data_IF_828866317686
#
_entry.id   IF_828866317686
#
_cell.length_a   1.000
_cell.length_b   1.000
_cell.length_c   1.000
_cell.angle_alpha   90.00
_cell.angle_beta   90.00
_cell.angle_gamma   90.00
#
_symmetry.space_group_name_H-M   'P 1'
#
loop_
_entity.id
_entity.type
_entity.pdbx_description
1 polymer ?
#
# COMPACT_ATOMS: atom_id res chain seq x y z
N UNK A 1 6.57 7.43 0.56
CA UNK A 1 7.31 8.33 0.32
C UNK A 1 8.53 9.08 0.51
N UNK A 2 9.97 8.76 -0.06
CA UNK A 2 10.75 9.13 -0.20
C UNK A 2 11.55 10.61 -0.45
N UNK A 3 11.72 11.42 0.46
CA UNK A 3 12.44 12.63 0.00
C UNK A 3 13.47 13.05 -0.34
N UNK A 4 14.25 11.82 -0.39
CA UNK A 4 15.66 11.97 -0.74
C UNK A 4 16.68 12.50 -0.19
N UNK A 5 16.44 13.07 1.16
CA UNK A 5 16.90 14.44 2.05
C UNK A 5 16.57 13.45 3.51
N UNK A 6 17.94 12.95 4.25
CA UNK A 6 18.15 13.02 5.39
C UNK A 6 17.04 14.10 6.59
N UNK A 7 16.19 13.68 7.62
CA UNK A 7 15.55 14.77 8.04
C UNK A 7 14.89 15.45 7.05
N UNK A 8 14.35 15.16 5.85
CA UNK A 8 13.58 15.49 5.13
C UNK A 8 12.01 15.93 5.78
N UNK A 9 11.71 15.26 6.55
CA UNK A 9 10.41 15.24 7.43
C UNK A 9 10.14 16.36 8.06
N UNK A 10 11.32 16.82 8.84
CA UNK A 10 11.27 18.01 9.39
C UNK A 10 10.90 19.32 8.80
N UNK A 11 10.68 19.38 7.34
CA UNK A 11 10.23 20.32 6.23
C UNK A 11 9.10 20.77 6.89
N UNK A 12 8.62 22.26 6.82
CA UNK A 12 6.77 22.26 7.38
C UNK A 12 6.39 22.51 5.80
N UNK A 13 7.22 22.50 4.78
CA UNK A 13 6.35 22.78 3.77
C UNK A 13 5.33 21.66 2.98
N UNK A 14 7.06 20.67 3.43
CA UNK A 14 6.44 18.93 3.04
C UNK A 14 5.45 19.02 3.96
N UNK A 15 5.48 19.19 5.03
CA UNK A 15 4.34 18.44 6.05
C UNK A 15 3.28 19.05 5.61
N UNK A 16 2.82 20.29 5.38
CA UNK A 16 1.66 21.10 5.22
C UNK A 16 1.40 20.41 4.09
N UNK A 17 1.89 20.24 2.67
CA UNK A 17 1.06 19.42 1.35
C UNK A 17 0.98 18.10 1.66
N UNK A 18 1.62 17.35 2.48
CA UNK A 18 1.22 16.08 2.92
C UNK A 18 0.16 15.95 3.77
N UNK A 19 -0.58 17.17 4.71
CA UNK A 19 -1.43 17.19 4.82
C UNK A 19 -2.83 17.52 4.77
N UNK A 20 -1.97 18.34 3.65
CA UNK A 20 -3.25 18.91 2.96
C UNK A 20 -3.90 17.68 1.56
N UNK A 21 -3.41 17.06 0.80
CA UNK A 21 -3.42 15.89 0.16
C UNK A 21 -4.47 14.79 1.06
N UNK A 22 -3.56 14.53 2.22
CA UNK A 22 -4.41 13.89 3.33
C UNK A 22 -5.82 13.95 3.31
N UNK A 23 -6.22 15.32 3.67
CA UNK A 23 -7.56 16.22 3.85
C UNK A 23 -8.76 15.92 2.72
N UNK A 24 -7.68 16.33 1.15
CA UNK A 24 -8.20 16.19 -0.11
C UNK A 24 -8.75 14.72 0.22
N UNK A 25 -7.65 13.63 -0.04
CA UNK A 25 -8.22 11.95 -0.10
C UNK A 25 -9.68 11.86 1.05
N UNK A 26 -9.78 12.56 2.39
CA UNK A 26 -10.81 12.32 2.96
C UNK A 26 -11.43 12.71 2.41
N UNK A 27 -12.39 13.87 1.34
CA UNK A 27 -13.32 14.24 0.64
C UNK A 27 -13.84 13.75 -0.64
N UNK A 28 -12.94 12.22 -0.87
CA UNK A 28 -13.11 11.42 -2.10
C UNK A 28 -14.04 10.46 -1.99
N UNK A 29 -14.79 11.22 -2.91
CA UNK A 29 -16.40 10.16 -3.01
C UNK A 29 -16.84 9.60 -4.09
N UNK A 30 -16.78 8.58 -4.62
CA UNK A 30 -17.48 8.20 -6.15
C UNK A 30 -17.98 6.53 -5.89
N UNK A 31 -19.15 6.61 -6.56
CA UNK A 31 -19.52 5.29 -5.91
C UNK A 31 -19.79 4.74 -4.48
N UNK A 32 -19.28 3.68 -5.06
CA UNK A 32 -19.19 2.71 -3.15
C UNK A 32 -17.90 3.33 -2.70
N UNK A 33 -16.95 4.20 -3.88
CA UNK A 33 -15.59 4.11 -3.18
C UNK A 33 -15.25 5.45 -2.45
N UNK A 34 -15.08 5.43 -1.26
CA UNK A 34 -14.54 6.17 -0.15
C UNK A 34 -13.29 6.71 0.46
N UNK A 35 -12.79 6.90 1.01
CA UNK A 35 -11.60 7.44 1.74
C UNK A 35 -12.53 7.73 3.17
N UNK A 36 -12.02 6.19 4.33
CA UNK A 36 -12.41 6.88 5.66
C UNK A 36 -11.55 7.76 5.95
N UNK A 37 -10.56 7.21 5.66
CA UNK A 37 -9.36 8.13 6.81
C UNK A 37 -7.98 7.70 6.09
N UNK A 38 -6.90 9.35 6.07
CA UNK A 38 -5.60 9.21 6.14
C UNK A 38 -4.75 9.42 6.79
N UNK A 39 -4.01 8.48 7.41
CA UNK A 39 -3.32 8.61 8.45
C UNK A 39 -1.96 8.98 8.03
N UNK A 40 -0.89 9.56 8.50
CA UNK A 40 0.93 9.78 8.05
C UNK A 40 1.24 10.71 9.50
N UNK A 41 2.95 10.94 9.36
CA UNK A 41 3.30 11.55 10.43
C UNK A 41 2.97 12.39 10.78
N UNK A 42 1.90 13.20 9.71
CA UNK A 42 1.76 14.56 10.40
C UNK A 42 0.58 14.61 11.20
N UNK A 43 0.11 13.43 11.28
CA UNK A 43 -1.47 12.90 12.31
C UNK A 43 -0.56 12.80 13.37
N UNK A 44 0.48 11.98 13.60
CA UNK A 44 1.57 12.37 14.69
C UNK A 44 1.66 13.59 15.58
N UNK A 45 2.73 14.14 14.22
CA UNK A 45 2.89 15.43 14.80
C UNK A 45 1.87 16.50 15.79
N UNK A 46 0.91 16.66 14.96
CA UNK A 46 -0.45 17.32 15.33
C UNK A 46 -0.66 16.71 16.59
N UNK A 47 -1.02 15.85 16.59
CA UNK A 47 -1.39 15.17 17.74
C UNK A 47 -0.13 15.42 19.14
N UNK A 48 0.99 15.17 18.83
CA UNK A 48 2.25 15.81 19.76
C UNK A 48 2.43 17.05 20.05
N UNK A 49 1.85 18.35 18.71
CA UNK A 49 1.62 19.14 19.31
C UNK A 49 0.23 19.58 20.44
N UNK A 50 -0.44 18.57 20.10
CA UNK A 50 -1.89 18.70 21.08
C UNK A 50 -1.75 18.62 22.66
N UNK A 51 -0.58 17.19 22.38
CA UNK A 51 -0.71 16.80 23.74
C UNK A 51 0.41 17.57 24.80
N UNK A 52 1.54 18.55 23.73
CA UNK A 52 2.12 19.03 24.62
C UNK A 52 1.69 20.55 25.27
N UNK A 53 0.51 20.97 24.30
CA UNK A 53 -0.02 22.23 24.66
C UNK A 53 -1.29 21.80 25.46
N UNK A 54 -1.28 20.95 26.65
CA UNK A 54 -2.93 20.98 27.09
C UNK A 54 -3.64 19.73 27.10
N UNK A 55 -3.41 19.23 25.65
CA UNK A 55 -4.14 18.32 24.85
C UNK A 55 -5.16 18.99 24.44
N UNK A 56 -5.45 20.33 23.96
CA UNK A 56 -6.18 21.68 23.66
C UNK A 56 -6.49 21.44 21.82
N UNK A 57 -7.90 21.20 21.62
CA UNK A 57 -7.95 20.60 19.83
C UNK A 57 -7.72 22.37 19.52
N UNK A 58 -7.57 23.25 20.13
CA UNK A 58 -6.77 24.32 18.72
C UNK A 58 -5.92 24.11 18.44
N UNK A 59 -4.40 23.41 19.66
CA UNK A 59 -3.17 22.64 18.92
C UNK A 59 -3.11 21.35 18.21
N UNK A 60 -4.15 20.97 17.47
CA UNK A 60 -4.06 20.08 16.60
C UNK A 60 -3.77 20.69 15.23
N UNK A 61 -2.53 21.23 15.56
CA UNK A 61 -2.24 21.98 13.84
C UNK A 61 -0.92 21.90 13.79
N UNK A 62 -0.14 21.70 12.66
CA UNK A 62 1.34 21.38 12.18
C UNK A 62 2.16 22.60 12.89
N UNK A 63 3.41 22.53 13.27
CA UNK A 63 4.25 23.52 13.86
C UNK A 63 4.42 23.80 12.45
N UNK A 64 4.99 25.74 12.54
CA UNK A 64 5.51 26.65 11.77
C UNK A 64 6.63 26.02 11.04
N UNK A 65 7.60 26.03 11.81
CA UNK A 65 9.31 25.79 12.16
C UNK A 65 9.96 24.44 12.14
N UNK A 66 11.03 24.59 11.35
CA UNK A 66 11.79 22.92 11.32
C UNK A 66 12.50 22.62 12.46
N UNK A 67 12.55 24.05 13.63
CA UNK A 67 13.22 23.67 15.34
C UNK A 67 12.87 22.98 15.77
N UNK A 68 10.57 23.50 15.19
CA UNK A 68 9.89 23.39 16.49
C UNK A 68 9.19 21.59 16.50
N UNK A 69 9.21 21.27 14.62
CA UNK A 69 9.43 19.52 14.22
C UNK A 69 9.94 18.93 14.75
N UNK A 70 11.28 19.47 14.73
CA UNK A 70 12.51 18.74 15.22
C UNK A 70 12.81 18.27 16.82
N UNK A 71 12.11 19.00 17.61
CA UNK A 71 12.19 19.07 18.95
C UNK A 71 10.64 18.37 19.79
N UNK A 72 9.46 18.67 18.96
CA UNK A 72 8.72 17.70 18.87
C UNK A 72 8.84 16.31 18.93
N UNK A 73 9.52 15.83 17.60
CA UNK A 73 10.24 14.33 17.43
C UNK A 73 10.79 13.97 18.31
N UNK A 74 11.49 14.60 19.09
CA UNK A 74 12.77 13.87 19.70
C UNK A 74 12.29 14.02 20.74
N UNK A 75 11.23 15.21 21.22
CA UNK A 75 10.82 14.84 22.99
C UNK A 75 10.00 13.43 22.39
N UNK A 76 9.04 13.01 21.95
CA UNK A 76 8.63 11.69 21.47
C UNK A 76 9.43 10.66 21.25
N UNK A 77 10.51 10.94 20.56
CA UNK A 77 11.27 9.30 20.52
C UNK A 77 12.18 9.03 22.06
N UNK A 78 12.36 10.09 22.46
CA UNK A 78 13.07 9.92 24.20
C UNK A 78 11.86 8.94 24.87
N UNK A 79 10.54 9.42 24.88
CA UNK A 79 9.03 8.83 25.18
C UNK A 79 9.80 6.78 25.05
N UNK A 80 10.39 6.69 24.41
CA UNK A 80 10.36 5.38 24.13
C UNK A 80 9.44 4.52 23.49
N UNK A 81 8.90 5.44 22.69
CA UNK A 81 7.42 5.10 21.78
C UNK A 81 7.84 4.61 19.92
N UNK A 82 8.17 3.54 19.70
CA UNK A 82 8.46 3.16 18.12
C UNK A 82 7.27 3.59 16.97
N UNK A 83 6.53 4.14 17.58
CA UNK A 83 4.89 4.59 17.21
C UNK A 83 5.24 5.44 15.85
N UNK A 84 6.32 6.04 15.97
CA UNK A 84 6.92 6.97 14.89
C UNK A 84 7.02 5.57 13.52
N UNK A 85 7.95 4.79 13.32
CA UNK A 85 8.52 3.96 12.91
C UNK A 85 7.20 3.14 11.83
N UNK A 86 6.27 3.07 12.15
CA UNK A 86 5.04 2.65 11.93
C UNK A 86 4.49 4.00 10.13
N UNK A 87 5.17 5.27 10.77
CA UNK A 87 4.78 6.05 9.54
C UNK A 87 6.12 7.00 8.61
N UNK A 88 7.50 6.70 9.25
CA UNK A 88 8.35 6.88 9.15
C UNK A 88 9.78 6.45 9.29
N UNK A 89 10.74 5.87 8.66
CA UNK A 89 12.18 5.41 8.63
C UNK A 89 13.25 6.33 9.72
N UNK A 90 14.24 5.70 10.26
CA UNK A 90 14.72 5.89 11.68
C UNK A 90 15.33 7.49 11.16
N UNK A 91 15.68 7.42 9.59
CA UNK A 91 16.57 8.56 9.19
C UNK A 91 15.27 9.46 8.80
N UNK A 92 14.42 9.69 9.35
CA UNK A 92 13.49 11.18 9.08
C UNK A 92 13.10 11.53 7.50
N UNK A 93 13.71 10.11 6.50
CA UNK A 93 13.45 10.32 5.33
C UNK A 93 12.65 9.90 4.34
N UNK A 94 11.61 8.81 5.08
CA UNK A 94 10.84 8.62 4.24
C UNK A 94 9.60 8.87 4.95
N UNK A 95 8.36 9.29 4.63
CA UNK A 95 6.78 9.67 5.24
C UNK A 95 5.85 8.09 5.01
N UNK A 96 5.36 7.44 5.13
CA UNK A 96 4.11 6.51 4.89
C UNK A 96 2.88 7.17 5.30
N UNK A 97 1.98 7.10 4.35
CA UNK A 97 0.61 7.48 4.43
C UNK A 97 -0.32 6.21 3.80
N UNK A 98 -1.36 6.24 5.11
CA UNK A 98 -2.18 4.99 5.39
C UNK A 98 -3.53 5.80 4.82
N UNK A 99 -4.16 4.52 3.49
CA UNK A 99 -5.25 5.12 3.01
C UNK A 99 -6.25 4.06 3.32
N UNK A 100 -7.02 4.21 4.14
CA UNK A 100 -8.51 3.17 4.73
C UNK A 100 -9.46 3.31 3.46
N UNK A 101 -10.12 2.43 2.86
CA UNK A 101 -11.12 2.22 1.99
C UNK A 101 -11.77 0.84 2.19
N UNK A 102 -13.33 0.92 1.51
CA UNK A 102 -13.75 -0.06 2.22
C UNK A 102 -13.36 -1.00 1.21
N UNK A 103 -14.13 -2.34 1.01
CA UNK A 103 -13.99 -3.65 0.49
C UNK A 103 -14.73 -3.57 -0.44
N UNK A 104 -14.59 -3.24 -1.61
CA UNK A 104 -15.68 -3.02 -3.03
C UNK A 104 -15.35 -3.46 -4.19
N UNK A 105 -15.11 -3.45 -5.48
CA UNK A 105 -14.33 -4.45 -6.60
C UNK A 105 -13.41 -3.89 -6.89
N UNK A 106 -12.80 -4.73 -7.11
CA UNK A 106 -11.65 -4.53 -7.62
C UNK A 106 -10.74 -3.86 -8.66
N UNK A 107 -12.41 -3.40 -9.64
CA UNK A 107 -11.95 -2.84 -10.83
C UNK A 107 -11.78 -1.10 -10.34
N UNK A 108 -12.83 -0.59 -9.39
CA UNK A 108 -13.32 0.56 -8.60
C UNK A 108 -11.55 0.98 -7.93
N UNK A 109 -11.25 -0.16 -6.99
CA UNK A 109 -9.80 -0.01 -6.42
C UNK A 109 -8.84 0.30 -7.43
N UNK A 110 -8.52 -0.45 -8.77
CA UNK A 110 -7.35 -0.21 -9.57
C UNK A 110 -7.48 1.13 -10.28
N UNK A 111 -8.26 1.80 -10.08
CA UNK A 111 -9.03 3.51 -11.28
C UNK A 111 -8.62 4.23 -9.60
N UNK A 112 -9.24 4.05 -8.55
CA UNK A 112 -8.54 4.87 -6.98
C UNK A 112 -7.21 5.02 -7.28
N UNK A 113 -6.70 3.67 -6.93
CA UNK A 113 -5.04 3.33 -6.62
C UNK A 113 -4.22 4.58 -7.92
N UNK A 114 -4.29 4.61 -9.16
CA UNK A 114 -4.08 5.03 -10.00
C UNK A 114 -4.29 6.93 -9.62
N UNK A 115 -5.25 7.27 -9.46
CA UNK A 115 -5.75 8.53 -9.29
C UNK A 115 -4.97 9.05 -8.57
N UNK A 116 -4.80 8.02 -7.12
CA UNK A 116 -4.03 8.71 -5.89
C UNK A 116 -2.30 8.85 -6.33
N UNK A 117 -2.10 7.77 -6.60
CA UNK A 117 -0.39 7.78 -7.24
C UNK A 117 -0.47 8.73 -8.87
N UNK A 118 -1.01 9.18 -9.12
CA UNK A 118 -0.88 10.36 -10.02
C UNK A 118 -0.88 11.16 -9.05
N UNK A 119 -2.31 11.96 -8.36
CA UNK A 119 -2.22 12.91 -7.40
C UNK A 119 -0.83 13.15 -6.49
N UNK A 120 -0.42 11.87 -6.02
CA UNK A 120 1.15 12.25 -5.15
C UNK A 120 2.10 12.36 -6.22
N UNK A 121 2.08 11.64 -7.27
CA UNK A 121 3.41 12.79 -7.86
C UNK A 121 3.45 13.79 -8.79
N UNK A 122 2.05 14.44 -8.61
CA UNK A 122 1.73 15.88 -9.67
C UNK A 122 2.40 16.57 -7.78
N UNK A 123 2.06 16.25 -7.11
CA UNK A 123 2.03 17.13 -5.75
C UNK A 123 3.21 16.81 -5.22
N UNK A 124 4.55 16.28 -5.54
CA UNK A 124 5.60 15.87 -4.70
C UNK A 124 6.31 15.38 -5.88
N UNK A 125 6.98 16.13 -7.04
CA UNK A 125 7.60 15.81 -8.23
C UNK A 125 8.75 15.43 -7.81
N UNK A 126 10.11 16.07 -6.64
CA UNK A 126 10.82 15.68 -6.10
C UNK A 126 10.90 14.50 -5.00
N UNK A 127 10.11 14.16 -4.41
CA UNK A 127 9.84 12.75 -3.99
C UNK A 127 9.51 11.59 -4.70
N UNK A 128 10.21 10.30 -4.40
CA UNK A 128 9.65 9.20 -5.00
C UNK A 128 8.80 8.30 -4.01
N UNK A 129 8.04 8.20 -5.04
CA UNK A 129 6.19 7.75 -4.53
C UNK A 129 6.27 6.29 -5.01
N UNK A 130 6.37 5.30 -3.87
CA UNK A 130 5.70 4.05 -3.77
C UNK A 130 4.49 3.83 -3.26
N UNK A 131 3.35 3.15 -4.17
CA UNK A 131 2.48 2.83 -3.54
C UNK A 131 2.19 1.20 -2.94
N UNK A 132 2.21 0.83 -1.78
CA UNK A 132 2.57 -0.43 -1.08
C UNK A 132 0.94 -1.01 -0.67
N UNK A 133 0.63 -2.50 -0.66
CA UNK A 133 -0.14 -2.48 0.48
C UNK A 133 -1.78 -2.99 -0.70
N UNK A 134 -2.56 -4.20 -0.37
CA UNK A 134 -3.53 -4.63 -1.50
C UNK A 134 -3.27 -4.45 -2.70
N UNK A 135 -2.21 -4.06 -3.31
CA UNK A 135 -1.72 -4.20 -4.68
C UNK A 135 -1.19 -5.58 -5.49
N UNK A 136 -0.48 -6.28 -4.12
CA UNK A 136 -0.01 -7.45 -4.22
C UNK A 136 -1.11 -8.94 -4.35
N UNK A 137 -2.76 -8.30 -4.53
CA UNK A 137 -3.23 -9.43 -4.73
C UNK A 137 -3.00 -9.89 -6.83
N UNK A 138 -2.95 -11.29 -6.24
CA UNK A 138 -2.54 -11.69 -7.69
C UNK A 138 -3.68 -11.82 -8.43
N UNK A 139 -4.81 -12.03 -8.21
CA UNK A 139 -6.17 -11.97 -9.00
C UNK A 139 -6.53 -10.34 -8.92
N UNK A 140 -6.38 -9.56 -8.60
CA UNK A 140 -6.32 -8.30 -8.91
C UNK A 140 -5.46 -7.95 -9.80
N UNK A 141 -4.02 -8.08 -10.08
CA UNK A 141 -3.20 -7.79 -10.74
C UNK A 141 -3.26 -8.39 -12.05
N UNK A 142 -3.94 -9.40 -11.97
CA UNK A 142 -4.38 -10.67 -13.07
C UNK A 142 -5.41 -9.74 -13.63
N UNK A 143 -6.41 -9.76 -12.84
CA UNK A 143 -7.56 -8.94 -14.13
C UNK A 143 -7.78 -7.44 -14.41
N UNK A 144 -7.01 -6.83 -13.85
CA UNK A 144 -6.59 -5.78 -14.47
C UNK A 144 -5.79 -5.68 -15.59
N UNK A 145 -4.85 -6.44 -15.98
CA UNK A 145 -3.68 -6.73 -16.76
C UNK A 145 -4.40 -7.83 -17.81
N UNK A 146 -5.92 -8.65 -17.32
CA UNK A 146 -6.49 -9.27 -18.48
C UNK A 146 -7.71 -8.24 -19.25
N UNK A 147 -7.95 -7.13 -18.23
CA UNK A 147 -9.54 -6.04 -18.36
C UNK A 147 -8.79 -5.36 -19.57
N UNK A 148 -7.32 -4.69 -19.02
CA UNK A 148 -6.24 -4.02 -20.34
C UNK A 148 -5.77 -4.62 -21.22
N UNK A 149 -5.60 -5.45 -21.63
CA UNK A 149 -5.83 -6.89 -22.69
C UNK A 149 -6.64 -7.00 -23.41
N UNK A 150 -8.08 -6.98 -23.07
CA UNK A 150 -9.12 -6.78 -23.47
C UNK A 150 -9.65 -5.20 -24.23
N UNK A 151 -9.07 -4.07 -24.01
CA UNK A 151 -9.52 -3.18 -24.32
C UNK A 151 -8.89 -3.14 -25.54
N UNK A 152 -7.65 -3.18 -25.52
CA UNK A 152 -6.93 -2.89 -26.57
C UNK A 152 -6.84 -4.24 -27.36
N UNK A 153 -7.46 -5.05 -27.41
CA UNK A 153 -7.59 -6.30 -28.10
C UNK A 153 -8.99 -7.05 -28.65
N UNK A 154 -9.98 -6.11 -27.85
CA UNK A 154 -11.42 -7.03 -28.13
C UNK A 154 -11.64 -8.58 -28.76
N UNK A 155 -10.80 -9.08 -28.12
CA UNK A 155 -10.75 -10.81 -28.16
C UNK A 155 -10.23 -11.04 -26.62
N UNK A 156 -11.53 -11.90 -26.17
CA UNK A 156 -11.39 -12.15 -24.62
C UNK A 156 -10.31 -13.02 -24.42
N UNK A 157 -10.49 -14.14 -25.60
CA UNK A 157 -9.51 -15.24 -25.88
C UNK A 157 -8.22 -14.79 -25.63
N UNK A 158 -7.57 -13.95 -26.51
CA UNK A 158 -6.25 -13.54 -26.68
C UNK A 158 -5.94 -12.89 -25.53
N UNK A 159 -6.83 -12.04 -25.23
CA UNK A 159 -6.48 -11.16 -23.73
C UNK A 159 -6.14 -11.88 -22.67
N UNK A 160 -6.70 -12.95 -21.99
CA UNK A 160 -6.92 -13.86 -21.55
C UNK A 160 -5.15 -15.06 -21.53
N UNK A 161 -4.42 -15.04 -22.72
CA UNK A 161 -3.70 -15.77 -23.51
C UNK A 161 -2.61 -14.66 -23.04
N UNK A 162 -2.77 -13.32 -23.00
CA UNK A 162 -1.80 -12.14 -23.12
C UNK A 162 -1.65 -12.08 -21.56
N UNK A 163 -2.51 -11.78 -20.98
CA UNK A 163 -2.35 -11.74 -19.26
C UNK A 163 -2.13 -12.83 -18.58
N UNK A 164 -2.25 -14.17 -18.79
CA UNK A 164 -1.31 -15.62 -18.22
C UNK A 164 0.44 -15.08 -18.78
N UNK A 165 0.54 -14.68 -19.77
CA UNK A 165 1.86 -14.88 -19.84
C UNK A 165 2.56 -13.82 -19.80
N UNK A 166 2.35 -12.67 -19.05
CA UNK A 166 3.03 -11.21 -18.63
C UNK A 166 2.72 -11.75 -17.07
N UNK A 167 1.24 -11.68 -16.65
CA UNK A 167 0.53 -11.65 -14.99
C UNK A 167 1.02 -12.68 -14.91
N UNK A 168 0.62 -13.85 -15.04
CA UNK A 168 1.02 -15.16 -14.55
C UNK A 168 2.50 -15.56 -14.20
N UNK A 169 3.62 -15.26 -15.55
CA UNK A 169 5.04 -15.17 -14.22
C UNK A 169 5.22 -15.08 -13.54
N UNK A 170 4.89 -13.91 -13.27
CA UNK A 170 5.35 -12.87 -12.12
C UNK A 170 4.83 -13.27 -10.89
N UNK A 171 3.17 -13.94 -10.75
CA UNK A 171 2.64 -14.84 -9.67
C UNK A 171 3.55 -16.35 -9.47
N UNK A 172 3.95 -17.41 -10.58
CA UNK A 172 4.53 -17.97 -10.59
C UNK A 172 6.15 -17.57 -9.56
N UNK A 173 6.49 -16.86 -9.83
CA UNK A 173 7.92 -16.40 -9.52
C UNK A 173 7.81 -16.17 -7.64
N UNK A 174 6.90 -15.34 -7.36
CA UNK A 174 6.64 -14.64 -6.19
C UNK A 174 5.76 -15.84 -5.11
N UNK A 175 5.33 -16.72 -5.87
CA UNK A 175 4.75 -17.84 -4.88
C UNK A 175 5.73 -18.67 -5.07
N UNK A 176 6.61 -19.25 -5.37
CA UNK A 176 7.69 -20.23 -5.82
C UNK A 176 8.30 -19.75 -4.38
N UNK A 177 8.79 -18.47 -4.62
CA UNK A 177 9.87 -17.98 -3.56
C UNK A 177 8.99 -17.87 -1.90
N UNK A 178 7.77 -17.22 -2.46
CA UNK A 178 7.30 -17.20 -0.92
C UNK A 178 7.48 -18.90 -0.21
N UNK A 179 6.60 -19.72 -1.17
CA UNK A 179 6.85 -21.29 -0.68
C UNK A 179 8.31 -22.16 -0.03
N UNK A 180 9.30 -21.54 -1.00
CA UNK A 180 10.34 -21.69 -0.95
C UNK A 180 10.67 -21.27 0.74
N UNK A 181 10.33 -20.07 0.85
CA UNK A 181 10.58 -18.73 2.34
C UNK A 181 9.71 -19.56 3.51
N UNK A 182 8.79 -20.50 3.00
CA UNK A 182 8.14 -20.98 4.47
C UNK A 182 8.91 -22.12 4.51
N UNK A 183 9.30 -23.43 3.31
CA UNK A 183 9.98 -24.23 3.69
C UNK A 183 11.11 -24.27 4.39
N UNK A 184 11.71 -23.06 4.80
CA UNK A 184 12.99 -22.73 5.20
C UNK A 184 12.91 -23.33 6.79
N UNK A 185 11.49 -23.03 7.34
CA UNK A 185 10.97 -22.92 8.97
C UNK A 185 10.94 -24.67 8.79
N UNK A 186 11.14 -25.39 7.59
CA UNK A 186 11.04 -27.21 8.16
C UNK A 186 12.33 -27.32 8.66
N UNK A 187 13.31 -26.69 8.48
CA UNK A 187 14.97 -26.87 9.71
C UNK A 187 14.52 -26.54 10.79
N UNK A 188 13.66 -26.26 11.17
CA UNK A 188 13.25 -25.93 12.54
C UNK A 188 13.09 -26.94 13.38
N UNK A 189 14.04 -26.92 14.83
CA UNK A 189 13.59 -27.87 15.80
C UNK A 189 12.34 -27.07 16.46
N UNK A 190 11.50 -26.70 16.11
CA UNK A 190 10.90 -26.14 17.05
C UNK A 190 9.25 -27.21 16.20
N UNK A 191 8.52 -27.94 16.60
CA UNK A 191 7.49 -28.66 15.82
C UNK A 191 6.48 -27.38 15.74
N UNK A 192 6.13 -26.28 16.25
CA UNK A 192 5.06 -25.18 15.43
C UNK A 192 5.68 -24.61 14.49
N UNK A 193 6.96 -24.19 14.62
CA UNK A 193 7.56 -23.82 13.35
C UNK A 193 7.80 -24.44 11.86
N UNK A 194 7.97 -25.76 11.99
CA UNK A 194 7.94 -27.13 11.46
C UNK A 194 6.89 -26.90 10.48
N UNK A 195 5.52 -26.91 11.38
CA UNK A 195 4.03 -27.48 10.95
C UNK A 195 3.62 -26.42 9.98
N UNK A 196 3.88 -24.95 10.80
CA UNK A 196 3.75 -23.88 10.12
C UNK A 196 3.99 -23.53 8.89
N UNK A 197 5.29 -23.94 8.55
CA UNK A 197 5.97 -23.76 7.28
C UNK A 197 5.73 -24.73 6.33
N UNK A 198 5.51 -25.81 6.93
CA UNK A 198 4.75 -26.63 5.44
C UNK A 198 3.81 -26.63 5.36
N UNK A 199 2.69 -26.55 6.15
CA UNK A 199 1.54 -26.62 5.54
C UNK A 199 1.47 -24.96 4.81
N UNK A 200 2.16 -23.84 5.05
CA UNK A 200 2.24 -22.43 4.67
C UNK A 200 2.19 -22.82 3.33
N UNK A 201 3.96 -23.35 3.23
CA UNK A 201 4.23 -23.48 1.68
C UNK A 201 3.34 -23.92 0.66
N UNK A 202 2.61 -25.27 0.76
CA UNK A 202 1.68 -26.22 0.19
C UNK A 202 0.66 -25.30 -0.18
N UNK A 203 0.00 -24.68 0.64
CA UNK A 203 -1.27 -24.04 0.54
C UNK A 203 -1.05 -23.15 -0.42
N UNK A 204 0.63 -22.23 -0.24
CA UNK A 204 0.89 -21.19 -1.08
C UNK A 204 0.84 -22.31 -2.59
N UNK A 205 1.40 -23.18 -2.82
CA UNK A 205 1.62 -23.65 -4.38
C UNK A 205 0.14 -24.09 -4.58
N UNK A 206 -0.50 -24.53 -3.95
CA UNK A 206 -1.73 -25.01 -4.11
C UNK A 206 -2.56 -24.06 -4.72
N UNK A 207 -2.68 -22.35 -4.08
CA UNK A 207 -2.99 -21.09 -4.02
C UNK A 207 -3.09 -20.90 -5.68
N UNK A 208 -1.43 -20.84 -5.72
CA UNK A 208 -1.16 -20.58 -7.67
C UNK A 208 -1.49 -21.38 -7.99
N UNK A 209 -1.70 -22.69 -8.28
CA UNK A 209 -2.35 -23.53 -9.57
C UNK A 209 -3.99 -22.87 -9.61
N UNK A 210 -4.54 -23.03 -7.99
CA UNK A 210 -6.19 -22.63 -8.35
C UNK A 210 -6.31 -21.36 -9.18
N UNK A 211 -5.01 -20.38 -8.72
CA UNK A 211 -5.26 -19.11 -9.28
C UNK A 211 -4.83 -19.28 -10.74
N UNK A 212 -3.72 -19.80 -11.35
CA UNK A 212 -3.79 -19.67 -12.66
C UNK A 212 -4.40 -20.79 -13.65
N UNK A 213 -5.12 -21.93 -13.20
CA UNK A 213 -6.23 -22.29 -13.73
C UNK A 213 -8.11 -22.03 -13.40
N UNK A 214 -8.72 -21.62 -12.30
CA UNK A 214 -9.68 -20.98 -12.10
C UNK A 214 -9.79 -19.72 -12.82
N UNK A 215 -9.21 -18.62 -12.31
CA UNK A 215 -9.17 -17.38 -13.09
C UNK A 215 -9.46 -17.14 -14.31
N UNK A 216 -8.44 -18.01 -15.23
CA UNK A 216 -8.98 -17.80 -16.78
C UNK A 216 -9.79 -18.78 -17.18
N UNK A 217 -10.17 -19.83 -16.30
CA UNK A 217 -11.59 -20.59 -16.79
C UNK A 217 -12.29 -19.71 -16.78
N UNK A 218 -12.74 -19.42 -15.06
CA UNK A 218 -13.96 -18.51 -14.92
C UNK A 218 -13.97 -17.05 -16.04
N UNK A 219 -13.05 -16.39 -16.64
CA UNK A 219 -13.02 -15.29 -17.25
C UNK A 219 -13.20 -15.88 -18.66
N UNK A 220 -13.10 -17.17 -19.26
CA UNK A 220 -13.42 -17.54 -20.34
C UNK A 220 -14.93 -17.81 -20.01
N UNK A 221 -15.56 -18.23 -19.15
CA UNK A 221 -16.68 -18.61 -19.26
C UNK A 221 -18.00 -17.35 -18.88
N UNK A 222 -17.14 -16.24 -18.40
CA UNK A 222 -18.03 -15.09 -18.09
C UNK A 222 -18.07 -14.43 -19.48
N UNK A 223 -17.20 -14.10 -19.67
CA UNK A 223 -16.68 -13.32 -21.07
C UNK A 223 -16.81 -14.15 -22.23
N UNK A 224 -17.75 -15.22 -22.36
CA UNK A 224 -17.89 -16.06 -23.54
C UNK A 224 -18.98 -15.18 -24.05
N UNK A 225 -18.65 -14.60 -25.67
CA UNK A 225 -19.47 -14.06 -26.36
C UNK A 225 -20.66 -14.87 -26.40
N UNK A 226 -22.08 -14.59 -26.14
CA UNK A 226 -23.27 -15.27 -26.84
C UNK A 226 -23.05 -14.35 -28.29
#
# INVERSE_FOLDING_TARGET
MDTKKENGIYDPGFLKKLDNIGNELETFHEGDMFVGKAWSITTIIKEINRALNNNQMENYVLPKTREMVAQELFLFENSGSDDLLDFTDSQLSKARVVIKVPAIDAIQYSEFISHVSEQFHHEFPECDVSVTGIIVDDTIHFMHSFRRNLKTMKDSRKATIATVMVAGRAMVITSLVLSAGFFTYMFSSMNSLYYFGLLSGITMLIALVSELLLTPALIMLVYRKK
#
